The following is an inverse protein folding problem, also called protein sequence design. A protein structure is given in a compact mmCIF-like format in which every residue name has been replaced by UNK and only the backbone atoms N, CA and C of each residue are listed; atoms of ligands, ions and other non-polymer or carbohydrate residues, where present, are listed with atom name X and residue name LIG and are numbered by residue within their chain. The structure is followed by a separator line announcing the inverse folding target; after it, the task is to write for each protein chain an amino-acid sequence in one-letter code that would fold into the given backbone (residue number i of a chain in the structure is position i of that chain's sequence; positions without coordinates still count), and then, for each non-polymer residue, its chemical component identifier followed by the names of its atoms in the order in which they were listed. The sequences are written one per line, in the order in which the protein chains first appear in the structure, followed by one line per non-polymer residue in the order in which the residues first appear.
data_IF_909846060942
#
_entry.id   IF_909846060942
#
_cell.length_a   1.000
_cell.length_b   1.000
_cell.length_c   1.000
_cell.angle_alpha   90.00
_cell.angle_beta   90.00
_cell.angle_gamma   90.00
#
_symmetry.space_group_name_H-M   'P 1'
#
loop_
_entity.id
_entity.type
_entity.pdbx_description
1 polymer ?
#
# COMPACT_ATOMS: atom_id res chain seq x y z
N UNK A 1 12.46 11.68 -13.49
CA UNK A 1 12.66 10.59 -14.28
C UNK A 1 14.17 10.56 -14.83
N UNK A 2 15.27 9.71 -14.91
CA UNK A 2 16.24 9.40 -15.60
C UNK A 2 16.14 9.32 -17.01
N UNK A 3 17.40 9.06 -17.61
CA UNK A 3 16.94 8.59 -19.39
C UNK A 3 17.22 7.19 -18.72
N UNK A 4 18.16 6.28 -17.77
CA UNK A 4 17.87 5.43 -17.76
C UNK A 4 16.65 4.50 -17.78
N UNK A 5 15.84 5.30 -16.08
CA UNK A 5 14.41 5.22 -16.39
C UNK A 5 13.45 4.71 -16.89
N UNK A 6 13.65 5.86 -17.94
CA UNK A 6 12.88 5.78 -18.77
C UNK A 6 12.89 4.61 -20.35
N UNK A 7 13.89 4.14 -20.51
CA UNK A 7 14.69 3.32 -21.00
C UNK A 7 14.33 1.88 -20.60
N UNK A 8 14.27 1.79 -19.49
CA UNK A 8 13.73 0.94 -18.69
C UNK A 8 11.98 0.43 -18.87
N UNK A 9 11.58 1.54 -18.37
CA UNK A 9 10.47 1.62 -18.83
C UNK A 9 9.36 1.38 -19.87
N UNK A 10 10.15 2.02 -20.77
CA UNK A 10 9.80 1.80 -22.81
C UNK A 10 10.10 0.07 -23.01
N UNK A 11 11.47 -0.12 -22.88
CA UNK A 11 11.68 -1.98 -22.76
C UNK A 11 10.36 -2.51 -22.19
N UNK A 12 10.33 -2.49 -20.76
CA UNK A 12 8.90 -3.25 -20.22
C UNK A 12 7.89 -2.89 -20.81
N UNK A 13 7.39 -1.56 -21.68
CA UNK A 13 5.98 -1.38 -22.28
C UNK A 13 6.01 -2.41 -23.51
N UNK A 14 6.90 -2.06 -24.09
CA UNK A 14 6.86 -2.90 -25.26
C UNK A 14 7.00 -4.11 -25.73
N UNK A 15 7.52 -4.84 -24.49
CA UNK A 15 7.61 -6.38 -24.16
C UNK A 15 6.37 -6.93 -23.50
N UNK A 16 5.43 -6.16 -23.36
CA UNK A 16 4.27 -6.36 -22.02
C UNK A 16 3.51 -7.62 -22.29
N UNK A 17 3.56 -8.67 -21.63
CA UNK A 17 2.83 -9.78 -22.06
C UNK A 17 1.66 -10.14 -21.00
N UNK A 18 1.21 -8.79 -20.44
CA UNK A 18 -0.24 -8.85 -20.06
C UNK A 18 -0.35 -7.08 -19.38
N UNK A 19 -1.55 -6.70 -19.90
CA UNK A 19 -1.56 -5.05 -19.16
C UNK A 19 -2.99 -5.41 -18.41
N UNK A 20 -3.32 -4.56 -17.37
CA UNK A 20 -4.49 -4.42 -16.67
C UNK A 20 -4.82 -3.25 -16.20
N UNK A 21 -5.88 -2.50 -16.36
CA UNK A 21 -6.51 -1.46 -15.60
C UNK A 21 -7.29 -1.98 -14.74
N UNK A 22 -6.78 -1.57 -13.25
CA UNK A 22 -7.46 -1.90 -12.28
C UNK A 22 -8.81 -1.19 -12.14
N UNK A 23 -10.05 -1.32 -11.45
CA UNK A 23 -11.29 -0.74 -10.79
C UNK A 23 -10.87 0.57 -10.26
N UNK A 24 -11.34 2.00 -10.56
CA UNK A 24 -11.44 2.64 -9.70
C UNK A 24 -12.04 2.15 -8.58
N UNK A 25 -11.00 2.73 -7.13
CA UNK A 25 -11.26 3.17 -5.75
C UNK A 25 -11.57 3.63 -5.44
N UNK A 26 -12.70 4.27 -4.50
CA UNK A 26 -13.30 5.40 -3.94
C UNK A 26 -13.02 4.96 -2.52
N UNK A 27 -12.57 5.84 -1.42
CA UNK A 27 -12.57 4.91 -0.21
C UNK A 27 -12.18 6.48 0.61
N UNK A 28 -12.52 6.64 2.01
CA UNK A 28 -12.37 7.76 2.88
C UNK A 28 -11.24 7.88 3.24
N UNK A 29 -9.97 8.92 2.94
CA UNK A 29 -8.87 8.95 3.47
C UNK A 29 -8.43 10.24 3.37
N UNK A 30 -7.88 10.86 4.43
CA UNK A 30 -6.86 12.07 4.25
C UNK A 30 -5.66 12.29 3.61
N UNK A 31 -6.00 13.00 2.29
CA UNK A 31 -4.71 13.35 1.43
C UNK A 31 -3.52 13.53 1.77
N UNK A 32 -3.21 13.82 3.03
CA UNK A 32 -2.08 14.31 3.53
C UNK A 32 -1.51 12.77 3.80
N UNK A 33 -1.91 11.40 4.31
CA UNK A 33 -2.00 9.88 5.02
C UNK A 33 -1.22 9.45 3.63
N UNK A 34 -2.55 9.15 2.42
CA UNK A 34 -2.75 8.79 1.08
C UNK A 34 -1.02 9.27 0.52
N UNK A 35 -0.86 10.03 0.79
CA UNK A 35 0.63 11.08 0.19
C UNK A 35 1.56 10.58 0.92
N UNK A 36 1.80 10.35 2.12
CA UNK A 36 3.01 9.78 3.08
C UNK A 36 2.86 8.49 2.56
N UNK A 37 1.66 7.76 2.52
CA UNK A 37 1.98 5.99 2.19
C UNK A 37 2.09 5.60 1.02
N UNK A 38 1.86 6.74 -0.30
CA UNK A 38 2.42 6.40 -1.10
C UNK A 38 3.91 6.63 -1.62
N UNK A 39 4.35 7.53 -0.63
CA UNK A 39 6.02 8.46 -0.80
C UNK A 39 6.80 6.90 0.06
N UNK A 40 6.05 6.70 0.96
CA UNK A 40 7.00 5.46 2.19
C UNK A 40 5.97 4.26 2.19
N UNK A 41 5.83 3.81 1.15
CA UNK A 41 5.54 2.32 1.10
C UNK A 41 5.25 1.46 2.29
N UNK A 42 7.03 1.14 2.25
CA UNK A 42 7.86 0.67 3.25
C UNK A 42 7.04 0.44 4.78
N UNK A 43 6.69 1.97 4.84
CA UNK A 43 5.83 2.48 6.28
C UNK A 43 4.57 1.65 6.19
N UNK A 44 4.14 1.45 5.97
CA UNK A 44 2.69 0.37 5.45
C UNK A 44 2.97 -0.57 5.38
N UNK A 45 4.12 -1.55 4.83
CA UNK A 45 4.69 -2.54 4.72
C UNK A 45 4.79 -3.10 6.11
N UNK A 46 5.63 -2.21 6.72
CA UNK A 46 5.70 -2.35 8.78
C UNK A 46 4.71 -2.36 9.56
N UNK A 47 3.63 -1.63 9.15
CA UNK A 47 2.68 -1.82 10.18
C UNK A 47 1.57 -3.27 9.96
N UNK A 48 1.78 -3.78 8.27
CA UNK A 48 1.05 -4.80 8.51
C UNK A 48 1.71 -5.99 8.94
N UNK A 49 2.74 -5.61 8.96
CA UNK A 49 3.99 -6.73 9.84
C UNK A 49 3.62 -7.13 11.20
N UNK A 50 3.46 -5.47 11.83
CA UNK A 50 3.41 -5.30 13.03
C UNK A 50 2.26 -6.19 13.67
N UNK A 51 1.20 -5.48 12.98
CA UNK A 51 -0.38 -6.28 13.18
C UNK A 51 -0.66 -7.60 12.61
N UNK A 52 0.81 -8.27 11.93
CA UNK A 52 0.80 -9.99 12.22
C UNK A 52 -0.34 -10.05 10.66
N UNK A 53 -0.88 -8.92 9.91
CA UNK A 53 -1.97 -9.43 8.68
C UNK A 53 -1.07 -9.93 7.25
N UNK A 54 0.21 -9.07 7.16
CA UNK A 54 0.96 -9.87 5.92
C UNK A 54 2.06 -10.39 6.64
N UNK A 55 2.74 -11.05 5.45
CA UNK A 55 4.14 -12.02 5.43
C UNK A 55 4.83 -11.01 4.36
N UNK A 56 4.36 -9.63 3.59
CA UNK A 56 5.27 -9.27 2.71
C UNK A 56 6.38 -8.75 3.41
N UNK A 57 7.79 -8.38 3.12
CA UNK A 57 8.66 -7.07 3.51
C UNK A 57 8.85 -6.48 2.19
N UNK A 58 8.64 -5.22 2.40
CA UNK A 58 9.45 -3.96 1.67
C UNK A 58 10.68 -3.46 2.24
N UNK A 59 11.67 -3.74 1.70
CA UNK A 59 12.89 -2.71 2.64
C UNK A 59 13.97 -1.77 1.37
N UNK A 60 13.71 -0.49 2.07
CA UNK A 60 14.72 0.39 1.27
C UNK A 60 15.75 0.03 0.89
N UNK A 61 16.35 -0.06 -0.24
CA UNK A 61 17.87 0.12 -0.72
C UNK A 61 18.59 1.12 -1.42
N UNK A 62 17.85 2.04 -1.35
CA UNK A 62 18.52 3.28 -1.65
C UNK A 62 16.94 4.21 -1.84
N UNK A 63 17.33 5.62 -2.60
CA UNK A 63 16.24 6.29 -2.64
C UNK A 63 15.66 6.16 -3.24
N UNK A 64 14.13 6.44 -2.94
CA UNK A 64 12.87 5.31 -4.39
C UNK A 64 13.12 3.95 -4.94
N UNK A 65 14.27 3.26 -3.87
CA UNK A 65 14.27 1.91 -4.19
C UNK A 65 14.07 1.23 -3.32
N UNK A 66 13.35 -0.31 -3.39
CA UNK A 66 13.28 -1.05 -2.24
C UNK A 66 13.61 -2.61 -2.93
N UNK A 67 14.02 -3.39 -1.97
CA UNK A 67 14.02 -4.87 -2.45
C UNK A 67 12.63 -5.84 -1.51
N UNK A 68 11.63 -6.10 -1.85
CA UNK A 68 10.49 -7.25 -1.71
C UNK A 68 10.57 -8.41 -1.65
N UNK A 69 10.01 -8.72 -0.84
CA UNK A 69 9.75 -10.69 -0.70
C UNK A 69 7.97 -10.69 -0.32
N UNK A 70 6.75 -11.46 -0.80
CA UNK A 70 5.56 -11.46 -0.65
C UNK A 70 5.34 -12.92 0.87
N UNK A 71 6.83 -13.75 0.80
CA UNK A 71 6.78 -14.33 1.66
C UNK A 71 5.92 -16.04 0.98
N UNK A 72 6.04 -16.04 -0.16
CA UNK A 72 4.65 -17.02 -0.85
C UNK A 72 6.03 -17.57 -1.85
N UNK A 73 7.40 -16.75 -2.08
CA UNK A 73 8.25 -17.39 -3.22
C UNK A 73 8.33 -16.27 -4.39
N UNK A 74 7.54 -14.92 -4.36
CA UNK A 74 8.26 -13.74 -5.23
C UNK A 74 9.21 -13.27 -4.44
N UNK A 75 10.15 -12.80 -5.03
CA UNK A 75 11.37 -12.12 -4.75
C UNK A 75 11.48 -10.78 -5.61
N UNK A 76 11.53 -9.67 -5.24
CA UNK A 76 12.18 -8.64 -6.74
C UNK A 76 12.87 -7.43 -5.73
N UNK A 77 12.90 -6.27 -7.00
CA UNK A 77 13.50 -5.26 -6.86
C UNK A 77 12.42 -4.02 -7.69
N UNK A 78 12.03 -2.74 -6.64
CA UNK A 78 11.17 -1.80 -6.76
C UNK A 78 11.77 -0.99 -6.99
N UNK A 79 11.60 0.05 -7.90
CA UNK A 79 11.94 1.80 -8.04
C UNK A 79 10.56 2.41 -8.16
N UNK A 80 10.49 3.70 -7.52
CA UNK A 80 9.92 4.55 -8.24
C UNK A 80 10.58 5.27 -9.17
N UNK A 81 10.25 5.60 -9.99
CA UNK A 81 11.11 5.77 -11.51
C UNK A 81 10.10 7.22 -11.88
N UNK A 82 9.27 7.72 -11.45
CA UNK A 82 8.60 8.82 -11.89
C UNK A 82 7.75 9.31 -10.72
N UNK A 83 7.41 10.84 -10.20
CA UNK A 83 6.47 11.09 -9.23
C UNK A 83 6.31 12.39 -10.23
N UNK A 84 4.41 12.83 -10.00
CA UNK A 84 4.40 13.83 -10.31
C UNK A 84 3.32 14.21 -9.35
N UNK A 85 3.26 15.15 -8.51
CA UNK A 85 2.65 15.96 -7.49
C UNK A 85 1.51 17.15 -7.89
N UNK A 86 0.23 17.13 -7.90
CA UNK A 86 -0.63 18.19 -8.36
C UNK A 86 -1.31 18.57 -6.28
N UNK A 87 -1.99 19.55 -6.32
CA UNK A 87 -2.74 20.35 -5.41
C UNK A 87 -3.77 19.25 -4.61
N UNK A 88 -4.12 18.40 -5.96
CA UNK A 88 -5.68 17.46 -5.58
C UNK A 88 -4.98 16.09 -5.92
N UNK A 89 -4.14 15.91 -6.19
CA UNK A 89 -3.69 14.83 -6.73
C UNK A 89 -2.27 14.38 -6.90
N UNK A 90 -2.02 13.07 -7.94
CA UNK A 90 -1.06 12.71 -8.78
C UNK A 90 -0.82 11.45 -9.39
N UNK A 91 0.48 11.79 -9.80
CA UNK A 91 0.86 10.40 -10.62
C UNK A 91 2.56 9.68 -9.81
N UNK A 92 2.13 8.65 -9.85
CA UNK A 92 3.55 7.52 -9.02
C UNK A 92 3.84 6.37 -10.67
N UNK A 93 4.71 6.34 -11.22
CA UNK A 93 5.43 5.14 -11.74
C UNK A 93 6.62 4.47 -11.15
N UNK A 94 6.03 3.05 -11.22
CA UNK A 94 7.03 2.44 -10.35
C UNK A 94 7.60 1.47 -11.20
N UNK A 95 8.43 0.60 -11.56
CA UNK A 95 9.38 -0.25 -12.15
C UNK A 95 9.89 -1.36 -11.42
N UNK A 96 9.55 -2.69 -11.46
CA UNK A 96 9.92 -3.82 -10.72
C UNK A 96 10.32 -4.81 -11.79
N UNK A 97 11.14 -5.32 -11.26
CA UNK A 97 11.81 -6.87 -12.00
C UNK A 97 11.78 -7.66 -10.51
N UNK A 98 11.48 -8.72 -10.64
CA UNK A 98 11.50 -10.03 -9.63
C UNK A 98 11.37 -11.50 -10.40
N UNK A 99 11.68 -12.25 -9.62
CA UNK A 99 11.32 -13.89 -9.63
C UNK A 99 9.96 -14.62 -8.52
N UNK A 100 9.38 -15.75 -9.16
CA UNK A 100 8.91 -16.46 -8.70
C UNK A 100 9.35 -17.63 -8.49
N UNK A 101 9.52 -18.42 -7.13
CA UNK A 101 9.82 -19.97 -7.13
C UNK A 101 8.68 -20.11 -6.06
N UNK A 102 7.66 -20.42 -6.44
CA UNK A 102 6.54 -21.05 -5.28
C UNK A 102 5.92 -22.51 -6.05
N UNK A 103 5.01 -23.09 -5.56
CA UNK A 103 3.95 -24.27 -6.03
C UNK A 103 3.77 -24.31 -6.91
N UNK A 104 2.87 -23.11 -7.70
CA UNK A 104 2.75 -23.14 -8.73
C UNK A 104 3.19 -23.15 -10.36
N UNK A 105 4.73 -23.16 -9.86
CA UNK A 105 6.09 -23.09 -10.74
C UNK A 105 6.78 -23.99 -10.91
N UNK A 106 7.35 -24.75 -11.91
CA UNK A 106 8.53 -25.90 -11.93
C UNK A 106 9.55 -25.12 -11.57
N UNK A 107 9.61 -24.44 -12.94
CA UNK A 107 10.95 -23.69 -13.09
C UNK A 107 10.43 -21.84 -12.54
N UNK A 108 12.25 -20.86 -12.15
CA UNK A 108 12.10 -19.66 -11.80
C UNK A 108 10.91 -19.19 -12.53
N UNK A 109 10.04 -18.28 -12.53
CA UNK A 109 9.61 -17.53 -13.32
C UNK A 109 10.26 -16.06 -12.92
N UNK A 110 11.04 -15.59 -14.23
CA UNK A 110 11.29 -14.26 -14.00
C UNK A 110 10.64 -12.99 -14.40
N UNK A 111 10.82 -11.55 -14.35
CA UNK A 111 9.48 -10.56 -15.18
C UNK A 111 9.87 -9.39 -14.62
N UNK A 112 9.28 -8.61 -15.39
CA UNK A 112 9.40 -6.79 -14.99
C UNK A 112 7.98 -6.59 -14.81
N UNK A 113 7.94 -5.53 -14.17
CA UNK A 113 6.13 -4.94 -14.11
C UNK A 113 6.70 -3.19 -13.67
N UNK A 114 5.78 -2.23 -14.87
CA UNK A 114 5.48 -1.04 -14.65
C UNK A 114 4.15 -1.18 -14.11
N UNK A 115 3.74 -0.43 -12.54
CA UNK A 115 2.82 0.34 -12.42
C UNK A 115 2.79 1.78 -12.45
N UNK A 116 1.96 2.25 -12.66
CA UNK A 116 1.00 3.75 -12.57
C UNK A 116 -0.22 3.60 -12.03
N UNK A 117 0.33 4.51 -10.92
CA UNK A 117 -0.65 4.65 -10.06
C UNK A 117 -1.11 6.16 -10.83
N UNK A 118 -2.48 6.38 -10.32
CA UNK A 118 -3.17 7.90 -10.07
C UNK A 118 -3.57 7.68 -9.37
N UNK A 119 -3.85 9.11 -8.56
CA UNK A 119 -4.76 9.35 -7.50
C UNK A 119 -5.32 10.57 -7.75
N UNK A 120 -6.39 10.68 -6.62
CA UNK A 120 -6.94 12.74 -6.78
C UNK A 120 -7.77 12.73 -5.62
N UNK A 121 -8.01 13.62 -5.42
CA UNK A 121 -8.96 14.06 -4.21
C UNK A 121 -10.62 13.91 -5.11
N UNK A 122 -11.16 13.51 -4.58
CA UNK A 122 -12.92 12.97 -5.01
C UNK A 122 -13.59 13.81 -3.96
N UNK A 123 -15.04 13.59 -4.55
CA UNK A 123 -16.27 14.54 -3.20
C UNK A 123 -16.29 13.82 -1.96
N UNK A 124 -16.33 14.89 -1.21
CA UNK A 124 -16.70 14.15 0.28
C UNK A 124 -17.75 13.74 0.45
N UNK A 125 -17.49 12.42 1.82
CA UNK A 125 -19.14 11.99 1.57
C UNK A 125 -20.72 13.21 2.13
N UNK A 126 -21.15 12.99 2.49
CA UNK A 126 -22.31 13.52 2.94
C UNK A 126 -22.13 13.75 4.39
N UNK A 127 -21.55 13.42 5.33
CA UNK A 127 -21.17 14.00 6.20
C UNK A 127 -19.60 14.24 6.57
N UNK A 128 -19.35 14.94 5.27
CA UNK A 128 -18.03 15.91 5.51
C UNK A 128 -16.40 15.15 5.40
N UNK A 129 -16.70 13.84 5.03
CA UNK A 129 -15.49 13.18 5.52
C UNK A 129 -14.49 13.01 3.68
N UNK A 130 -13.22 13.76 4.12
CA UNK A 130 -12.22 13.65 2.75
C UNK A 130 -12.68 12.10 2.50
N UNK A 131 -12.76 12.18 0.78
CA UNK A 131 -12.64 10.78 -0.23
C UNK A 131 -11.16 10.76 -1.22
N UNK A 132 -10.26 9.69 -1.02
CA UNK A 132 -10.03 9.67 -2.36
C UNK A 132 -10.21 8.61 -3.52
N UNK A 133 -9.90 8.94 -4.55
CA UNK A 133 -9.90 7.46 -5.70
C UNK A 133 -8.82 7.75 -6.05
N UNK A 134 -8.20 6.30 -6.47
CA UNK A 134 -7.31 5.86 -7.02
C UNK A 134 -7.18 4.90 -7.91
N UNK A 135 -6.72 4.76 -8.99
CA UNK A 135 -6.27 3.78 -9.99
C UNK A 135 -4.97 3.29 -10.14
N UNK A 136 -4.93 2.14 -10.48
CA UNK A 136 -4.30 1.45 -10.90
C UNK A 136 -3.62 0.42 -12.54
N UNK A 137 -2.79 1.24 -13.59
CA UNK A 137 -2.60 0.68 -14.38
C UNK A 137 -1.14 -0.38 -14.42
N UNK A 138 -1.54 -1.46 -14.42
CA UNK A 138 -0.11 -2.50 -13.94
C UNK A 138 -0.14 -3.16 -15.81
N UNK A 139 1.13 -2.89 -16.07
CA UNK A 139 1.99 -4.21 -17.28
C UNK A 139 3.08 -4.75 -16.98
N UNK A 140 2.95 -6.02 -17.21
CA UNK A 140 3.56 -7.13 -16.61
C UNK A 140 4.31 -7.50 -17.93
N UNK A 141 5.76 -7.31 -17.69
CA UNK A 141 6.30 -8.69 -18.48
C UNK A 141 7.35 -9.86 -18.07
N UNK A 142 7.07 -10.55 -18.65
CA UNK A 142 7.43 -12.09 -18.00
C UNK A 142 8.26 -12.70 -18.96
N UNK A 143 9.23 -13.14 -18.95
CA UNK A 143 10.52 -13.86 -19.66
C UNK A 143 10.07 -15.63 -19.75
N UNK A 144 10.30 -16.02 -21.32
CA UNK A 144 10.51 -17.39 -21.07
C UNK A 144 8.85 -18.20 -22.05
N UNK A 145 10.01 -19.35 -22.91
CA UNK A 145 8.87 -20.06 -23.50
C UNK A 145 7.73 -20.40 -22.58
N UNK A 146 6.48 -20.86 -22.90
CA UNK A 146 5.60 -21.51 -22.05
C UNK A 146 4.69 -20.67 -20.65
N UNK A 147 5.23 -19.82 -21.09
CA UNK A 147 4.30 -18.58 -20.52
C UNK A 147 3.10 -18.12 -20.92
N UNK A 148 2.94 -18.11 -22.42
CA UNK A 148 1.44 -17.83 -22.99
C UNK A 148 0.56 -18.90 -22.30
N UNK A 149 1.16 -20.42 -22.28
CA UNK A 149 -0.10 -20.97 -21.41
C UNK A 149 -0.29 -20.85 -19.97
N UNK A 150 0.40 -20.42 -19.39
CA UNK A 150 0.20 -19.62 -18.16
C UNK A 150 -0.39 -18.46 -18.10
N UNK A 151 0.19 -17.64 -18.79
CA UNK A 151 -0.54 -16.17 -18.88
C UNK A 151 -2.02 -16.17 -18.90
N UNK A 152 -2.30 -17.22 -20.40
CA UNK A 152 -4.18 -16.52 -20.65
C UNK A 152 -4.72 -17.91 -19.37
N UNK A 153 -4.31 -18.57 -18.72
CA UNK A 153 -4.77 -19.90 -18.20
C UNK A 153 -5.19 -18.79 -16.83
N UNK A 154 -4.30 -18.07 -15.97
CA UNK A 154 -4.07 -17.77 -14.96
C UNK A 154 -3.85 -16.29 -15.08
N UNK A 155 -4.39 -15.50 -16.08
CA UNK A 155 -4.44 -14.28 -16.50
C UNK A 155 -6.12 -13.75 -16.07
N UNK A 156 -7.07 -14.19 -15.57
CA UNK A 156 -8.16 -13.95 -14.98
C UNK A 156 -7.71 -13.87 -13.03
N UNK A 157 -6.91 -14.96 -12.84
CA UNK A 157 -6.70 -14.87 -11.52
C UNK A 157 -6.17 -13.97 -11.01
N UNK A 158 -4.93 -13.46 -12.12
CA UNK A 158 -4.00 -12.98 -11.42
C UNK A 158 -4.55 -11.30 -11.60
N UNK A 159 -5.42 -11.23 -12.52
CA UNK A 159 -6.66 -9.68 -12.50
C UNK A 159 -7.15 -9.46 -11.25
N UNK A 160 -8.31 -10.70 -11.25
CA UNK A 160 -8.97 -10.40 -9.76
C UNK A 160 -8.21 -9.96 -8.31
N UNK A 161 -7.07 -11.06 -8.25
CA UNK A 161 -6.68 -11.15 -7.39
C UNK A 161 -5.66 -9.81 -6.92
N UNK A 162 -5.12 -8.88 -8.04
CA UNK A 162 -4.84 -7.77 -7.95
C UNK A 162 -6.05 -6.79 -7.64
N UNK A 163 -7.16 -6.83 -8.15
CA UNK A 163 -7.79 -5.97 -8.00
C UNK A 163 -8.49 -5.97 -6.40
N UNK A 164 -8.75 -7.41 -5.97
CA UNK A 164 -8.86 -7.71 -4.37
C UNK A 164 -7.95 -7.36 -3.56
N UNK A 165 -6.78 -7.19 -3.97
CA UNK A 165 -5.39 -6.54 -3.23
C UNK A 165 -5.56 -5.28 -3.05
N UNK A 166 -5.62 -4.25 -4.11
CA UNK A 166 -6.02 -2.65 -3.83
C UNK A 166 -7.63 -2.53 -3.70
N UNK A 167 -8.34 -3.22 -3.80
CA UNK A 167 -9.19 -3.17 -2.42
C UNK A 167 -9.30 -3.43 -1.09
N UNK A 168 -8.56 -4.22 -0.61
CA UNK A 168 -8.18 -4.47 1.01
C UNK A 168 -7.23 -3.47 1.18
N UNK A 169 -6.28 -3.10 0.63
CA UNK A 169 -4.99 -1.73 0.66
C UNK A 169 -5.95 -0.53 0.80
N UNK A 170 -6.90 -0.32 -0.21
CA UNK A 170 -7.74 1.22 -0.03
C UNK A 170 -8.97 0.84 1.58
N UNK A 171 -9.24 -0.19 2.09
CA UNK A 171 -10.15 -0.15 2.86
C UNK A 171 -9.04 -0.18 4.21
N UNK A 172 -7.84 -1.02 4.04
CA UNK A 172 -6.95 -0.27 5.57
C UNK A 172 -6.54 0.56 5.23
N UNK A 173 -6.60 1.39 4.45
CA UNK A 173 -6.41 3.21 4.31
C UNK A 173 -7.14 3.88 5.26
N UNK A 174 -8.28 3.39 4.89
CA UNK A 174 -9.47 4.09 5.30
C UNK A 174 -9.67 3.80 6.72
N UNK A 175 -9.60 2.76 7.11
CA UNK A 175 -9.26 2.17 8.42
C UNK A 175 -8.09 2.77 9.36
N UNK A 176 -6.73 2.98 8.59
CA UNK A 176 -5.97 3.76 9.21
C UNK A 176 -5.88 5.44 9.44
N UNK A 177 -6.80 5.99 8.43
CA UNK A 177 -7.02 7.40 8.38
C UNK A 177 -8.38 7.90 9.15
N UNK A 178 -9.42 6.98 9.89
CA UNK A 178 -10.03 7.02 10.91
C UNK A 178 -9.64 7.06 12.26
N UNK A 179 -8.65 6.10 12.03
CA UNK A 179 -7.39 5.61 13.64
C UNK A 179 -7.33 7.16 13.75
N UNK A 180 -6.12 7.63 12.52
CA UNK A 180 -5.60 8.85 12.59
C UNK A 180 -6.03 10.12 13.25
N UNK A 181 -7.74 10.10 12.93
CA UNK A 181 -8.86 10.97 12.96
C UNK A 181 -9.11 11.06 14.68
N UNK A 182 -9.62 9.66 14.68
CA UNK A 182 -10.09 9.51 16.05
C UNK A 182 -9.34 9.10 17.24
N UNK A 183 -7.96 8.57 17.29
CA UNK A 183 -6.97 8.43 18.17
C UNK A 183 -5.75 8.25 17.56
N UNK A 184 -5.46 9.88 17.36
CA UNK A 184 -3.80 10.24 16.57
C UNK A 184 -2.70 9.76 17.76
N UNK A 185 -3.26 10.00 19.14
CA UNK A 185 -2.08 9.27 19.91
C UNK A 185 -1.95 7.82 19.88
N UNK A 186 -3.02 7.02 19.63
CA UNK A 186 -2.83 5.68 19.36
C UNK A 186 -1.95 4.97 17.90
N UNK A 187 -2.38 6.02 16.66
CA UNK A 187 -1.23 6.58 15.75
C UNK A 187 0.17 6.20 16.53
N UNK A 188 0.16 7.51 16.59
CA UNK A 188 2.02 8.04 17.33
C UNK A 188 2.38 6.89 17.81
N UNK A 189 1.73 6.20 18.80
CA UNK A 189 2.78 4.57 19.27
C UNK A 189 2.42 3.43 18.69
N UNK A 190 2.10 3.88 17.81
CA UNK A 190 1.69 2.16 16.61
C UNK A 190 3.68 2.43 16.06
N UNK A 191 3.36 4.04 15.40
CA UNK A 191 4.47 4.09 14.38
C UNK A 191 5.89 4.17 15.70
N UNK A 192 6.00 3.97 16.93
CA UNK A 192 7.39 3.73 17.82
C UNK A 192 7.35 2.32 18.02
N UNK A 193 6.14 2.23 17.43
CA UNK A 193 6.45 0.30 17.69
C UNK A 193 7.35 -0.62 16.23
N UNK A 194 6.95 0.38 15.25
CA UNK A 194 7.74 0.11 13.93
C UNK A 194 9.07 -0.53 13.77
N UNK A 195 9.62 -1.37 13.46
CA UNK A 195 10.69 -1.98 13.71
C UNK A 195 11.69 -1.84 12.43
N UNK A 196 11.36 -1.73 11.32
CA UNK A 196 11.90 -1.15 10.02
C UNK A 196 11.87 0.00 9.23
N UNK A 197 10.78 0.86 10.00
CA UNK A 197 10.85 2.26 9.68
C UNK A 197 11.78 3.05 10.38
N UNK A 198 12.62 3.68 9.46
CA UNK A 198 13.46 5.05 10.01
C UNK A 198 12.63 6.09 10.74
N UNK A 199 13.63 6.02 12.31
CA UNK A 199 12.85 7.26 12.95
C UNK A 199 11.99 8.40 12.57
N UNK A 200 12.58 9.26 11.75
CA UNK A 200 11.94 10.32 10.99
C UNK A 200 11.07 10.01 9.96
N UNK A 201 10.17 8.93 9.59
CA UNK A 201 9.62 8.21 8.98
C UNK A 201 8.29 8.20 10.33
N UNK A 202 8.26 7.38 10.76
CA UNK A 202 7.50 7.04 12.15
C UNK A 202 7.24 8.81 13.21
N UNK A 203 8.21 9.45 13.09
CA UNK A 203 7.40 10.80 13.52
C UNK A 203 6.69 11.15 12.29
N UNK A 204 7.26 11.47 11.28
CA UNK A 204 5.70 11.64 10.25
C UNK A 204 4.59 11.56 10.18
N UNK A 205 4.26 10.20 10.32
CA UNK A 205 3.28 8.97 10.33
C UNK A 205 2.63 9.87 11.14
N UNK A 206 3.38 9.97 12.54
CA UNK A 206 2.58 10.61 13.90
C UNK A 206 2.29 11.77 14.25
N UNK A 207 2.77 12.90 13.31
CA UNK A 207 2.71 14.43 13.20
C UNK A 207 1.32 14.31 12.11
N UNK A 208 1.34 13.82 11.08
CA UNK A 208 0.06 13.49 9.88
C UNK A 208 -1.31 12.59 10.98
N UNK A 209 -0.74 12.02 11.48
CA UNK A 209 -2.12 11.45 12.65
C UNK A 209 -2.82 12.62 13.05
N UNK A 210 -2.19 13.02 13.81
CA UNK A 210 -2.49 14.68 14.56
C UNK A 210 -2.98 15.59 13.90
N UNK A 211 -2.35 15.82 13.10
CA UNK A 211 -3.06 16.93 11.61
C UNK A 211 -4.23 16.38 11.01
N UNK A 212 -4.29 14.93 11.09
CA UNK A 212 -6.00 14.62 10.99
C UNK A 212 -6.95 14.75 11.47
N UNK A 213 -6.38 14.87 12.90
CA UNK A 213 -7.63 15.04 13.73
C UNK A 213 -7.77 16.31 13.97
N UNK A 214 -7.09 17.32 14.13
CA UNK A 214 -7.18 18.47 13.92
C UNK A 214 -7.78 18.74 12.98
N UNK A 215 -7.72 18.45 11.84
CA UNK A 215 -8.98 19.04 10.55
C UNK A 215 -9.87 17.99 10.66
N UNK A 216 -9.98 17.33 11.11
CA UNK A 216 -11.59 16.98 11.61
C UNK A 216 -12.00 17.54 12.22
N UNK A 217 -12.06 17.83 13.69
CA UNK A 217 -12.06 18.35 14.65
C UNK A 217 -12.65 19.58 14.08
N UNK A 218 -12.16 20.88 13.47
CA UNK A 218 -12.51 22.15 12.95
C UNK A 218 -13.78 21.30 12.05
N UNK A 219 -13.99 20.51 11.19
CA UNK A 219 -15.35 19.98 10.34
C UNK A 219 -16.19 19.85 11.05
N UNK A 220 -16.56 19.01 12.29
CA UNK A 220 -17.21 18.37 12.83
C UNK A 220 -18.15 18.82 13.82
N UNK A 221 -17.50 19.79 14.64
CA UNK A 221 -17.89 20.25 16.16
C UNK A 221 -18.26 19.50 17.45
N UNK A 222 -17.69 17.90 16.83
CA UNK A 222 -18.41 17.14 18.11
C UNK A 222 -16.95 16.99 19.05
N UNK A 223 -17.85 17.08 20.29
CA UNK A 223 -16.44 16.04 20.80
C UNK A 223 -16.11 14.97 20.83
N UNK A 224 -14.64 14.77 21.03
CA UNK A 224 -13.80 13.44 21.36
C UNK A 224 -14.46 12.60 21.73
N UNK A 225 -15.26 11.36 21.93
CA UNK A 225 -15.28 10.52 22.32
C UNK A 225 -14.16 9.71 22.79
N UNK A 226 -14.35 9.11 23.80
CA UNK A 226 -13.03 9.04 24.58
C UNK A 226 -12.56 7.70 23.78
N UNK A 227 -10.84 8.54 23.68
CA UNK A 227 -9.96 7.52 22.78
C UNK A 227 -9.98 5.84 22.99
N UNK A 228 -9.95 5.57 22.20
CA UNK A 228 -9.82 3.70 22.30
C UNK A 228 -8.11 3.69 22.89
N UNK A 229 -7.91 2.34 23.96
CA UNK A 229 -6.41 2.57 23.91
C UNK A 229 -5.29 2.53 22.98
N UNK A 230 -3.91 2.03 23.00
CA UNK A 230 -3.24 1.89 21.73
C UNK A 230 -3.35 0.45 21.40
N UNK A 231 -3.82 -0.16 22.40
CA UNK A 231 -3.79 -1.88 22.48
C UNK A 231 -4.70 -2.00 21.85
N UNK A 232 -6.03 -1.31 21.97
CA UNK A 232 -7.41 -1.53 21.04
C UNK A 232 -7.40 -1.40 19.98
N UNK A 233 -6.65 -0.46 19.48
CA UNK A 233 -5.98 0.67 18.17
C UNK A 233 -5.64 -0.96 17.14
N UNK A 234 -4.49 -1.68 17.66
CA UNK A 234 -4.08 -2.60 17.23
C UNK A 234 -5.08 -3.84 16.34
N UNK A 235 -5.92 -4.34 17.78
CA UNK A 235 -6.75 -4.88 17.35
C UNK A 235 -7.90 -4.56 16.26
N UNK A 236 -8.38 -3.13 16.33
CA UNK A 236 -9.36 -2.69 15.35
C UNK A 236 -8.63 -2.31 14.21
N UNK A 237 -7.89 -2.22 14.08
CA UNK A 237 -6.44 -2.47 12.67
C UNK A 237 -6.53 -3.57 11.78
N UNK A 238 -6.37 -4.80 13.01
CA UNK A 238 -6.41 -6.31 12.26
C UNK A 238 -7.49 -6.72 12.16
N UNK A 239 -8.55 -6.32 12.78
CA UNK A 239 -9.52 -7.30 12.97
C UNK A 239 -10.60 -7.43 11.85
N UNK A 240 -10.20 -7.01 10.65
CA UNK A 240 -10.77 -7.39 9.21
C UNK A 240 -9.99 -8.68 8.72
N UNK A 241 -8.78 -8.84 8.99
CA UNK A 241 -7.69 -9.47 8.44
C UNK A 241 -7.29 -10.68 9.20
N UNK A 242 -7.37 -10.42 10.35
CA UNK A 242 -7.36 -12.22 11.39
C UNK A 242 -8.21 -12.42 11.57
N UNK A 243 -8.13 -13.85 11.79
CA UNK A 243 -8.96 -14.98 12.83
C UNK A 243 -9.67 -14.80 14.17
N UNK A 244 -10.40 -14.62 15.10
CA UNK A 244 -10.56 -14.64 16.35
C UNK A 244 -9.55 -14.85 17.23
N UNK A 245 -8.96 -15.66 16.74
CA UNK A 245 -7.88 -16.70 17.89
C UNK A 245 -6.64 -15.89 17.97
N UNK A 246 -6.48 -14.94 16.39
CA UNK A 246 -4.67 -14.63 16.04
C UNK A 246 -5.03 -12.94 17.14
N UNK A 247 -5.93 -12.63 16.76
CA UNK A 247 -7.04 -11.17 17.46
C UNK A 247 -6.53 -11.29 18.98
N UNK A 248 -7.06 -12.32 19.38
CA UNK A 248 -6.95 -12.85 21.16
C UNK A 248 -5.32 -12.73 21.63
N UNK A 249 -4.74 -13.36 20.68
CA UNK A 249 -2.98 -13.38 20.65
C UNK A 249 -2.05 -11.69 20.55
N UNK A 250 -2.90 -10.95 19.96
CA UNK A 250 -2.29 -9.88 19.58
C UNK A 250 -2.92 -8.87 20.86
N UNK A 251 -3.45 -9.05 21.77
CA UNK A 251 -4.16 -8.28 22.74
C UNK A 251 -3.30 -8.95 24.26
N UNK A 252 -2.78 -10.40 23.78
CA UNK A 252 -2.11 -10.37 25.29
C UNK A 252 -0.71 -10.33 25.41
N UNK A 253 0.00 -9.55 23.83
CA UNK A 253 1.48 -9.35 23.29
C UNK A 253 1.46 -7.92 23.73
N UNK A 254 0.61 -7.43 25.12
CA UNK A 254 0.79 -6.46 25.54
C UNK A 254 1.84 -5.97 26.38
#
# INVERSE_FOLDING_TARGET
MDEQDRQAIQQSLQSTTLYRRLPVELFVCDGNLLGFSLDKPETIVDIWRLLGISRLSLDPTGPDQWQFADGYGTVGQLQLAYRERKQTGGMLVFHGKGAYKGPLSPKNLTGGCVLMIRYREAEPTVDGRLRQAIQVDAFLDMDGIGLEIVTRTLQPLIARSAAANLHEICLFMSSLSDAAASNPEGVARLANRLKRTVPIDRQALATIARETAQRQKVKTDMPLEQTASPDQLRVDLAARWLPADDLQNLQLQQ
#
